data_IF_302444373938
#
_entry.id   IF_302444373938
#
_cell.length_a   1.000
_cell.length_b   1.000
_cell.length_c   1.000
_cell.angle_alpha   90.00
_cell.angle_beta   90.00
_cell.angle_gamma   90.00
#
_symmetry.space_group_name_H-M   'P 1'
#
loop_
_entity.id
_entity.type
_entity.pdbx_description
1 polymer ?
#
# COMPACT_ATOMS: atom_id res chain seq x y z
N UNK A 1 18.77 -5.72 23.97
CA UNK A 1 19.12 -6.01 22.82
C UNK A 1 17.62 -5.37 22.48
N UNK A 2 17.60 -4.26 21.67
CA UNK A 2 16.43 -3.80 21.68
C UNK A 2 15.48 -4.29 20.78
N UNK A 3 14.38 -5.01 20.63
CA UNK A 3 13.81 -5.26 20.23
C UNK A 3 12.87 -4.55 18.67
N UNK A 4 13.74 -4.71 17.37
CA UNK A 4 13.56 -4.49 16.33
C UNK A 4 12.59 -4.40 15.70
N UNK A 5 10.81 -4.13 16.32
CA UNK A 5 9.93 -3.95 15.66
C UNK A 5 9.85 -3.10 14.24
N UNK A 6 10.71 -3.80 13.20
CA UNK A 6 10.29 -3.20 11.88
C UNK A 6 8.81 -3.19 11.31
N UNK A 7 8.55 -2.99 10.67
CA UNK A 7 7.25 -2.49 9.64
C UNK A 7 7.18 -2.38 8.09
N UNK A 8 7.56 -3.22 7.49
CA UNK A 8 7.51 -3.14 6.15
C UNK A 8 6.47 -2.45 5.48
N UNK A 9 7.32 -1.03 4.87
CA UNK A 9 6.61 -0.24 3.82
C UNK A 9 6.92 -0.49 2.77
N UNK A 10 5.91 -0.10 1.79
CA UNK A 10 6.05 -0.30 0.31
C UNK A 10 5.50 1.22 -0.22
N UNK A 11 6.96 1.83 -1.24
CA UNK A 11 6.08 2.80 -1.87
C UNK A 11 5.90 2.48 -3.06
N UNK A 12 4.77 2.63 -3.53
CA UNK A 12 4.93 2.44 -5.51
C UNK A 12 4.08 4.20 -5.78
N UNK A 13 4.48 3.48 -7.60
CA UNK A 13 3.67 4.71 -8.02
C UNK A 13 2.66 3.80 -9.07
N UNK A 14 1.59 4.65 -9.20
CA UNK A 14 0.72 4.18 -10.01
C UNK A 14 0.04 5.11 -10.94
N UNK A 15 -0.21 5.12 -12.43
CA UNK A 15 -0.58 5.47 -13.66
C UNK A 15 -2.08 5.56 -14.16
N UNK A 16 -3.18 4.52 -12.42
CA UNK A 16 -4.11 4.55 -12.65
C UNK A 16 -4.89 5.70 -12.23
N UNK A 17 -5.84 5.73 -13.01
CA UNK A 17 -7.22 7.33 -12.55
C UNK A 17 -7.87 7.30 -11.70
N UNK A 18 -7.13 8.62 -10.51
CA UNK A 18 -7.70 8.60 -9.33
C UNK A 18 -9.09 9.12 -9.11
N UNK A 19 -9.43 9.92 -10.02
CA UNK A 19 -10.99 10.18 -10.62
C UNK A 19 -11.37 8.82 -10.67
N UNK A 20 -11.69 8.41 -11.21
CA UNK A 20 -12.18 6.94 -11.14
C UNK A 20 -11.77 6.33 -9.99
N UNK A 21 -10.86 5.71 -9.91
CA UNK A 21 -10.79 5.15 -8.44
C UNK A 21 -11.45 5.71 -6.83
N UNK A 22 -11.66 6.97 -7.18
CA UNK A 22 -12.46 7.70 -5.60
C UNK A 22 -13.89 7.56 -5.58
N UNK A 23 -14.15 7.61 -7.38
CA UNK A 23 -15.66 8.09 -7.99
C UNK A 23 -16.29 7.26 -7.03
N UNK A 24 -18.08 7.46 -6.73
CA UNK A 24 -18.51 6.52 -5.80
C UNK A 24 -19.72 6.01 -7.21
N UNK A 25 -18.94 5.17 -7.70
CA UNK A 25 -20.09 4.37 -9.06
C UNK A 25 -19.24 2.63 -8.95
N UNK A 26 -19.92 1.61 -9.35
CA UNK A 26 -19.36 0.35 -9.51
C UNK A 26 -18.45 0.37 -10.34
N UNK A 27 -17.33 0.00 -9.43
CA UNK A 27 -15.92 -0.63 -10.17
C UNK A 27 -15.80 -2.05 -9.95
N UNK A 28 -14.79 -2.83 -11.13
CA UNK A 28 -13.76 -3.84 -10.50
C UNK A 28 -13.23 -3.92 -9.12
N UNK A 29 -13.82 -5.28 -8.25
CA UNK A 29 -12.93 -5.09 -6.57
C UNK A 29 -11.43 -5.41 -7.39
N UNK A 30 -11.18 -5.77 -7.88
CA UNK A 30 -9.54 -6.65 -8.56
C UNK A 30 -9.17 -5.34 -8.56
N UNK A 31 -8.92 -4.03 -9.28
CA UNK A 31 -7.92 -3.06 -9.14
C UNK A 31 -7.28 -2.60 -8.11
N UNK A 32 -8.49 -2.65 -6.89
CA UNK A 32 -8.16 -1.95 -5.70
C UNK A 32 -6.87 -3.36 -4.87
N UNK A 33 -6.73 -4.90 -5.59
CA UNK A 33 -5.45 -5.38 -4.82
C UNK A 33 -4.38 -4.79 -5.50
N UNK A 34 -3.93 -4.08 -6.36
CA UNK A 34 -3.06 -3.54 -6.39
C UNK A 34 -2.64 -3.05 -5.16
N UNK A 35 -3.36 -2.03 -4.68
CA UNK A 35 -3.06 -1.27 -3.51
C UNK A 35 -2.92 -1.71 -2.12
N UNK A 36 -3.52 -2.77 -2.14
CA UNK A 36 -2.75 -3.42 -1.15
C UNK A 36 -1.04 -4.31 -0.72
N UNK A 37 -0.46 -3.52 0.73
CA UNK A 37 0.51 -4.21 1.25
C UNK A 37 0.35 -5.73 0.93
N UNK A 38 1.39 -6.31 0.82
CA UNK A 38 1.90 -8.14 1.07
C UNK A 38 2.05 -7.78 2.03
N UNK A 39 2.02 -9.02 2.89
CA UNK A 39 2.72 -9.18 4.23
C UNK A 39 3.95 -10.42 3.94
N UNK A 40 5.14 -10.20 4.10
CA UNK A 40 5.68 -11.13 3.96
C UNK A 40 5.51 -12.66 4.55
N UNK A 41 5.89 -13.92 3.91
CA UNK A 41 5.70 -14.87 5.18
C UNK A 41 6.62 -14.85 5.83
N UNK A 42 6.01 -15.76 6.79
CA UNK A 42 6.86 -15.85 8.58
C UNK A 42 8.18 -16.89 7.87
N UNK A 43 9.03 -16.11 8.91
CA UNK A 43 10.57 -16.54 8.14
C UNK A 43 10.82 -17.78 9.96
N UNK A 44 10.97 -18.59 9.52
CA UNK A 44 12.06 -19.92 10.78
C UNK A 44 13.61 -19.35 10.84
N UNK A 45 13.67 -18.76 11.70
CA UNK A 45 15.15 -18.35 11.76
C UNK A 45 15.75 -19.44 12.66
N UNK A 46 16.93 -19.29 13.18
CA UNK A 46 17.76 -20.78 13.93
C UNK A 46 17.14 -20.54 15.40
N UNK A 47 16.99 -19.18 15.56
CA UNK A 47 16.84 -19.20 17.07
C UNK A 47 15.35 -18.53 17.35
N UNK A 48 14.42 -18.25 16.68
CA UNK A 48 13.03 -17.47 16.48
C UNK A 48 12.89 -17.30 15.46
N UNK A 49 11.43 -17.28 15.29
CA UNK A 49 10.05 -17.34 14.52
C UNK A 49 9.95 -16.04 13.75
N UNK A 50 9.99 -15.26 13.07
CA UNK A 50 9.47 -13.87 12.62
C UNK A 50 8.10 -13.47 11.90
N UNK A 51 7.29 -13.78 12.49
CA UNK A 51 6.41 -13.66 12.18
C UNK A 51 5.76 -11.95 12.04
N UNK A 52 5.73 -11.25 10.69
CA UNK A 52 5.49 -9.82 10.30
C UNK A 52 3.89 -10.24 10.56
N UNK A 53 3.56 -8.92 11.29
CA UNK A 53 1.87 -8.82 11.77
C UNK A 53 1.54 -7.57 10.89
N UNK A 54 2.15 -6.59 10.63
CA UNK A 54 1.54 -5.71 9.68
C UNK A 54 3.25 -4.99 8.40
N UNK A 55 1.87 -4.63 7.34
CA UNK A 55 2.58 -3.95 6.08
C UNK A 55 2.01 -2.86 5.99
N UNK A 56 2.51 -1.98 5.35
CA UNK A 56 1.91 -0.57 4.90
C UNK A 56 2.36 -0.22 3.40
N UNK A 57 1.75 0.04 2.78
CA UNK A 57 2.11 0.77 1.31
C UNK A 57 1.37 2.08 0.97
N UNK A 58 2.39 2.46 0.62
CA UNK A 58 2.19 4.34 0.06
C UNK A 58 2.29 3.99 -1.39
N UNK A 59 0.70 4.60 -2.07
CA UNK A 59 0.83 4.90 -3.45
C UNK A 59 0.70 5.94 -3.92
N UNK A 60 1.62 6.18 -4.82
CA UNK A 60 1.45 8.24 -5.36
C UNK A 60 0.80 7.77 -6.61
N UNK A 61 0.04 8.79 -6.84
CA UNK A 61 -0.61 8.83 -7.80
C UNK A 61 -0.71 10.22 -8.95
N UNK A 62 -0.05 10.17 -9.95
CA UNK A 62 -0.02 11.64 -10.48
C UNK A 62 -1.33 11.98 -11.21
N UNK A 63 -2.12 13.15 -10.87
CA UNK A 63 -2.83 13.36 -11.19
C UNK A 63 -2.23 15.02 -11.99
N UNK A 64 -3.08 14.72 -13.67
CA UNK A 64 -3.28 16.13 -14.16
C UNK A 64 -4.49 16.78 -14.29
N UNK A 65 -4.13 18.13 -13.48
CA UNK A 65 -5.56 18.99 -13.54
C UNK A 65 -5.08 20.06 -14.49
N UNK A 66 -6.07 19.79 -15.41
CA UNK A 66 -5.92 20.67 -16.79
C UNK A 66 -5.42 22.31 -16.45
N UNK A 67 -6.54 22.97 -15.52
CA UNK A 67 -6.17 24.22 -15.32
C UNK A 67 -5.67 25.00 -13.92
N UNK A 68 -5.04 24.13 -12.89
CA UNK A 68 -4.12 24.04 -11.97
C UNK A 68 -2.98 23.62 -11.55
N UNK A 69 -2.09 22.73 -12.68
CA UNK A 69 -1.07 21.85 -12.83
C UNK A 69 -1.00 20.36 -11.91
N UNK A 70 -0.24 19.91 -11.67
CA UNK A 70 0.04 18.68 -11.45
C UNK A 70 -0.18 18.21 -9.59
N UNK A 71 -1.24 17.70 -9.22
CA UNK A 71 -1.44 17.26 -8.30
C UNK A 71 -1.19 16.04 -7.59
N UNK A 72 -0.64 15.52 -6.42
CA UNK A 72 0.00 14.33 -5.90
C UNK A 72 -0.61 14.10 -5.04
N UNK A 73 -1.46 12.77 -5.23
CA UNK A 73 -2.62 12.28 -4.43
C UNK A 73 -2.01 10.97 -3.67
N UNK A 74 -1.48 11.18 -2.40
CA UNK A 74 -1.12 9.45 -1.32
C UNK A 74 -2.05 8.64 -0.97
N UNK A 75 -1.94 7.71 -1.13
CA UNK A 75 -2.90 6.58 -0.61
C UNK A 75 -2.38 5.88 0.03
N UNK A 76 -2.85 5.71 1.39
CA UNK A 76 -2.17 4.51 2.35
C UNK A 76 -3.33 3.54 2.83
N UNK A 77 -2.12 2.25 2.37
CA UNK A 77 -3.01 1.54 2.67
C UNK A 77 -2.19 0.43 4.18
N UNK A 78 -3.11 0.21 5.02
CA UNK A 78 -2.43 -0.80 5.61
C UNK A 78 -3.37 -2.08 6.29
N UNK A 79 -2.30 -3.25 5.84
CA UNK A 79 -2.76 -4.95 6.10
C UNK A 79 -2.09 -5.21 6.97
N UNK A 80 -3.01 -5.90 8.57
CA UNK A 80 -2.80 -6.53 9.45
C UNK A 80 -3.28 -8.15 9.51
N UNK A 81 -2.12 -8.86 9.51
CA UNK A 81 -2.58 -10.50 10.07
C UNK A 81 -3.03 -10.71 11.49
N UNK A 82 -4.53 -10.93 11.71
CA UNK A 82 -4.90 -11.67 13.08
C UNK A 82 -5.01 -13.08 13.10
#
# INVERSE_FOLDING_TARGET
MAGESAVSLTTAESGSDFHDLIGNHARDADQFYEFVPQIDPVTDESEYKRVPVMALKVTLFQVVVYALGSAIFIVLAMRVRL
#
